data_IF_367163992359
#
_entry.id   IF_367163992359
#
_cell.length_a   1.000
_cell.length_b   1.000
_cell.length_c   1.000
_cell.angle_alpha   90.00
_cell.angle_beta   90.00
_cell.angle_gamma   90.00
#
_symmetry.space_group_name_H-M   'P 1'
#
loop_
_entity.id
_entity.type
_entity.pdbx_description
1 polymer ?
#
# COMPACT_ATOMS: atom_id res chain seq x y z
N UNK A 1 24.50 -48.01 20.16
CA UNK A 1 23.46 -46.85 21.02
C UNK A 1 23.24 -45.51 19.82
N UNK A 2 22.66 -44.77 19.66
CA UNK A 2 22.29 -44.12 18.21
C UNK A 2 22.13 -42.95 19.21
N UNK A 3 22.06 -42.46 20.43
CA UNK A 3 21.22 -41.47 21.44
C UNK A 3 21.89 -40.01 21.25
N UNK A 4 23.19 -40.15 20.13
CA UNK A 4 23.74 -38.34 20.19
C UNK A 4 23.30 -37.90 18.80
N UNK A 5 22.16 -38.51 17.77
CA UNK A 5 21.62 -38.43 16.21
C UNK A 5 20.06 -37.57 17.06
N UNK A 6 20.03 -38.44 17.37
CA UNK A 6 17.87 -38.41 18.03
C UNK A 6 18.40 -37.02 19.60
N UNK A 7 18.99 -37.37 20.14
CA UNK A 7 19.31 -35.94 20.87
C UNK A 7 19.72 -34.18 19.64
N UNK A 8 20.15 -34.11 18.88
CA UNK A 8 20.66 -33.67 17.94
C UNK A 8 19.77 -33.43 16.99
N UNK A 9 18.63 -34.02 16.96
CA UNK A 9 17.68 -33.62 16.11
C UNK A 9 16.22 -33.38 16.57
N UNK A 10 16.15 -33.46 18.22
CA UNK A 10 14.90 -33.14 18.91
C UNK A 10 15.71 -31.56 18.98
N UNK A 11 16.69 -31.13 19.48
CA UNK A 11 17.22 -30.05 19.79
C UNK A 11 16.86 -29.09 18.32
N UNK A 12 17.31 -29.44 17.66
CA UNK A 12 17.01 -28.45 16.04
C UNK A 12 15.73 -28.50 15.99
N UNK A 13 14.99 -29.86 16.49
CA UNK A 13 13.26 -29.22 16.21
C UNK A 13 12.81 -28.64 17.21
N UNK A 14 13.15 -28.37 18.26
CA UNK A 14 12.57 -27.53 20.16
C UNK A 14 12.75 -25.73 19.27
N UNK A 15 14.33 -25.96 19.23
CA UNK A 15 14.92 -24.04 18.14
C UNK A 15 14.19 -24.17 17.11
N UNK A 16 13.61 -24.44 15.49
CA UNK A 16 13.18 -24.11 15.03
C UNK A 16 11.65 -23.78 15.26
N UNK A 17 10.79 -25.03 16.18
CA UNK A 17 9.69 -24.35 16.48
C UNK A 17 10.04 -23.02 17.83
N UNK A 18 10.81 -22.94 18.02
CA UNK A 18 10.77 -21.60 19.08
C UNK A 18 10.74 -20.76 18.07
N UNK A 19 11.55 -20.33 17.45
CA UNK A 19 11.74 -19.17 15.96
C UNK A 19 10.60 -19.17 15.15
N UNK A 20 9.77 -20.09 15.30
CA UNK A 20 8.75 -20.05 14.56
C UNK A 20 7.35 -19.32 15.05
N UNK A 21 7.39 -19.57 16.55
CA UNK A 21 6.30 -19.10 17.35
C UNK A 21 6.94 -17.74 17.64
N UNK A 22 8.35 -17.17 17.84
CA UNK A 22 8.69 -15.94 18.21
C UNK A 22 8.46 -15.22 17.17
N UNK A 23 8.46 -15.17 16.19
CA UNK A 23 8.31 -14.41 14.56
C UNK A 23 9.67 -14.22 14.69
N UNK A 24 10.85 -14.69 14.80
CA UNK A 24 11.88 -14.66 14.70
C UNK A 24 12.26 -15.36 13.26
N UNK A 25 11.73 -15.14 12.22
CA UNK A 25 12.10 -16.38 10.87
C UNK A 25 13.06 -14.95 10.27
N UNK A 26 13.78 -14.67 10.18
CA UNK A 26 14.86 -14.08 9.40
C UNK A 26 14.65 -14.21 8.29
N UNK A 27 14.10 -12.84 7.74
CA UNK A 27 13.96 -13.02 6.29
C UNK A 27 11.97 -12.71 5.92
N UNK A 28 11.85 -13.47 7.02
CA UNK A 28 10.14 -12.87 6.91
C UNK A 28 9.44 -11.26 6.84
N UNK A 29 10.25 -10.92 7.35
CA UNK A 29 10.10 -9.13 8.03
C UNK A 29 10.59 -8.66 6.18
N UNK A 30 10.87 -8.92 5.21
CA UNK A 30 11.43 -8.72 4.22
C UNK A 30 9.91 -9.12 2.72
N UNK A 31 9.26 -10.25 3.19
CA UNK A 31 8.46 -10.60 2.66
C UNK A 31 7.13 -10.01 3.04
N UNK A 32 6.95 -9.61 4.38
CA UNK A 32 5.42 -8.89 4.94
C UNK A 32 6.20 -7.41 5.29
N UNK A 33 7.30 -6.80 4.64
CA UNK A 33 7.29 -5.52 3.85
C UNK A 33 5.70 -5.08 3.68
N UNK A 34 5.08 -4.87 4.71
CA UNK A 34 4.14 -4.19 4.11
C UNK A 34 3.94 -3.09 3.29
N UNK A 35 4.18 -3.57 1.92
CA UNK A 35 3.64 -2.60 0.84
C UNK A 35 2.34 -1.66 1.47
N UNK A 36 2.78 -0.33 1.73
CA UNK A 36 1.54 0.40 2.00
C UNK A 36 0.63 0.17 1.19
N UNK A 37 -0.29 -0.62 2.55
CA UNK A 37 -1.51 -0.93 1.19
C UNK A 37 -2.63 0.12 0.68
N UNK A 38 -2.45 1.34 1.42
CA UNK A 38 -2.89 2.57 1.08
C UNK A 38 -2.34 3.94 0.96
N UNK A 39 -1.29 3.75 0.64
CA UNK A 39 -0.31 5.28 0.13
C UNK A 39 -1.51 5.79 -0.65
N UNK A 40 -2.85 6.50 -0.01
CA UNK A 40 -3.69 7.15 -0.58
C UNK A 40 -2.87 8.46 -1.58
N UNK A 41 -2.81 7.90 -2.63
CA UNK A 41 -1.37 8.60 -3.75
C UNK A 41 -2.70 9.99 -3.85
N UNK A 42 -3.17 10.70 -3.23
CA UNK A 42 -3.50 12.12 -3.22
C UNK A 42 -2.34 12.99 -3.95
N UNK A 43 -1.07 12.34 -4.49
CA UNK A 43 -0.10 12.68 -5.32
C UNK A 43 -0.54 12.49 -6.82
N UNK A 44 -0.97 11.56 -6.82
CA UNK A 44 -1.22 11.00 -8.40
C UNK A 44 -2.81 12.39 -9.12
N UNK A 45 -2.76 12.59 -10.15
CA UNK A 45 -3.58 13.30 -10.48
C UNK A 45 -4.91 12.78 -11.13
N UNK A 46 -6.11 13.31 -10.33
CA UNK A 46 -7.73 12.27 -10.68
C UNK A 46 -8.10 13.11 -12.39
N UNK A 47 -8.35 11.64 -12.96
CA UNK A 47 -8.67 11.62 -14.31
C UNK A 47 -10.13 11.61 -14.38
N UNK A 48 -10.94 13.09 -14.52
CA UNK A 48 -12.45 12.89 -13.89
C UNK A 48 -13.01 13.87 -15.11
N UNK A 49 -14.41 13.75 -15.57
CA UNK A 49 -14.98 14.93 -16.41
C UNK A 49 -14.72 16.36 -15.52
N UNK A 50 -14.45 17.36 -16.04
CA UNK A 50 -14.52 18.80 -15.72
C UNK A 50 -15.71 19.49 -16.06
N UNK A 51 -17.00 19.48 -15.15
CA UNK A 51 -18.27 19.75 -14.98
C UNK A 51 -18.37 21.23 -15.15
N UNK A 52 -17.41 22.09 -15.40
CA UNK A 52 -17.70 23.98 -15.62
C UNK A 52 -18.00 24.23 -17.20
N UNK A 53 -18.66 24.81 -17.80
CA UNK A 53 -19.26 24.88 -19.22
C UNK A 53 -17.98 25.74 -19.82
N UNK A 54 -17.12 26.25 -19.12
CA UNK A 54 -15.98 26.76 -19.89
C UNK A 54 -14.57 25.65 -20.35
N UNK A 55 -14.86 24.68 -19.47
CA UNK A 55 -13.68 23.57 -19.91
C UNK A 55 -14.23 22.24 -20.35
N UNK A 56 -15.64 21.74 -19.86
CA UNK A 56 -16.24 20.74 -20.92
C UNK A 56 -15.68 19.72 -21.55
N UNK A 57 -14.71 19.71 -20.78
CA UNK A 57 -13.31 17.84 -20.86
C UNK A 57 -14.01 16.94 -19.85
N UNK A 58 -14.37 15.76 -20.82
CA UNK A 58 -15.35 14.60 -20.28
C UNK A 58 -14.04 13.75 -19.50
N UNK A 59 -12.62 13.94 -20.15
CA UNK A 59 -12.06 13.33 -18.70
C UNK A 59 -10.18 14.03 -18.91
N UNK A 60 -9.90 14.83 -18.10
CA UNK A 60 -8.79 15.66 -17.92
C UNK A 60 -8.88 15.98 -16.25
N UNK A 61 -6.99 15.98 -16.45
CA UNK A 61 -6.65 15.81 -15.06
C UNK A 61 -6.74 17.03 -14.09
N UNK A 62 -6.70 16.33 -12.42
CA UNK A 62 -7.06 17.31 -12.17
C UNK A 62 -5.57 17.02 -10.93
N UNK A 63 -5.31 18.45 -10.12
CA UNK A 63 -4.64 18.13 -8.65
C UNK A 63 -5.19 18.60 -7.61
N UNK A 64 -4.93 17.37 -6.52
CA UNK A 64 -5.31 17.35 -5.23
C UNK A 64 -5.23 18.80 -4.60
N UNK A 65 -6.26 19.44 -4.31
CA UNK A 65 -5.72 20.73 -3.10
C UNK A 65 -6.66 20.68 -1.83
N UNK A 66 -6.23 21.01 -0.65
CA UNK A 66 -6.75 21.19 0.07
C UNK A 66 -8.47 21.80 0.50
N UNK A 67 -8.67 22.60 -0.65
CA UNK A 67 -9.55 23.00 -1.47
C UNK A 67 -11.22 22.41 -2.06
N UNK A 68 -10.05 20.95 -2.50
CA UNK A 68 -10.56 20.55 -3.51
C UNK A 68 -9.81 19.87 -4.81
N UNK A 69 -10.24 19.33 -6.42
CA UNK A 69 -9.98 18.87 -7.00
C UNK A 69 -9.49 20.00 -8.37
N UNK A 70 -8.57 21.00 -8.46
CA UNK A 70 -8.24 21.40 -9.29
C UNK A 70 -8.15 20.90 -10.65
N UNK A 71 -9.06 21.30 -12.05
CA UNK A 71 -8.35 21.18 -13.30
C UNK A 71 -7.60 21.45 -13.91
N UNK A 72 -6.60 21.13 -14.16
CA UNK A 72 -5.40 21.93 -15.02
C UNK A 72 -5.31 22.31 -16.36
N UNK A 73 -6.82 21.97 -17.11
CA UNK A 73 -7.00 22.89 -18.25
C UNK A 73 -7.80 24.27 -18.21
N UNK A 74 -8.58 24.28 -17.38
CA UNK A 74 -9.20 25.44 -16.78
C UNK A 74 -8.83 26.32 -15.32
N UNK A 75 -8.55 25.50 -14.55
CA UNK A 75 -7.71 25.54 -13.18
C UNK A 75 -9.21 25.94 -12.40
N UNK A 76 -10.42 25.30 -12.64
CA UNK A 76 -11.56 25.81 -11.97
C UNK A 76 -11.62 24.70 -10.90
N UNK A 77 -11.58 25.22 -9.32
CA UNK A 77 -11.64 24.00 -8.21
C UNK A 77 -13.37 23.57 -8.15
N UNK A 78 -13.22 22.02 -7.96
CA UNK A 78 -14.56 21.16 -8.15
C UNK A 78 -14.46 20.73 -6.68
N UNK A 79 -15.21 21.11 -5.76
CA UNK A 79 -15.55 20.66 -4.46
C UNK A 79 -15.66 18.87 -4.02
N UNK A 80 -16.24 18.39 -4.81
CA UNK A 80 -17.04 17.10 -4.74
C UNK A 80 -17.28 16.22 -6.08
N UNK A 81 -16.33 14.75 -6.07
CA UNK A 81 -16.99 13.96 -7.10
C UNK A 81 -18.08 13.22 -6.65
N UNK A 82 -19.28 13.69 -7.72
CA UNK A 82 -20.81 13.12 -7.59
C UNK A 82 -20.09 11.62 -7.31
N UNK A 83 -21.05 10.59 -6.35
CA UNK A 83 -21.01 9.48 -6.55
C UNK A 83 -21.81 8.67 -7.23
#
# INVERSE_FOLDING_TARGET
MFIGPLIALAVIAVLAVTAVCSGHIPGLDRLTGAAPLLADDTTAPAWLPCHTTTCGHMTTPHDHTPAGLVCRSCTHTVTEVPR
#
